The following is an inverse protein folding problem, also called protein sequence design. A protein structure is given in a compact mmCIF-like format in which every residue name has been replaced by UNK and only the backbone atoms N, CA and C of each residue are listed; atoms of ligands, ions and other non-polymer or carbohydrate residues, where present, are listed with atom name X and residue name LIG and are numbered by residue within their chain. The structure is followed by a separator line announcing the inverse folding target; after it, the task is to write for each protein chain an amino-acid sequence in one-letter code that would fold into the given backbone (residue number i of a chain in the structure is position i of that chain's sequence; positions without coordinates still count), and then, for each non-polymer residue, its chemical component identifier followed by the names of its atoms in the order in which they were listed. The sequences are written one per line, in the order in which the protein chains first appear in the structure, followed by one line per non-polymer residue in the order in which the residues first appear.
data_IF_178571651962
#
_entry.id   IF_178571651962
#
_cell.length_a   1.000
_cell.length_b   1.000
_cell.length_c   1.000
_cell.angle_alpha   90.00
_cell.angle_beta   90.00
_cell.angle_gamma   90.00
#
_symmetry.space_group_name_H-M   'P 1'
#
loop_
_entity.id
_entity.type
_entity.pdbx_description
1 polymer ?
#
# COMPACT_ATOMS: atom_id res chain seq x y z
N UNK A 1 -53.26 -57.98 19.99
CA UNK A 1 -54.33 -58.80 19.36
C UNK A 1 -55.37 -58.61 18.61
N UNK A 2 -56.24 -58.30 17.41
CA UNK A 2 -56.71 -57.64 16.54
C UNK A 2 -57.66 -56.54 16.99
N UNK A 3 -57.58 -55.55 15.75
CA UNK A 3 -58.22 -55.12 14.92
C UNK A 3 -59.92 -54.81 15.16
N UNK A 4 -60.19 -53.36 14.97
CA UNK A 4 -60.83 -53.35 13.19
C UNK A 4 -61.17 -51.71 13.32
N UNK A 5 -60.22 -51.19 11.72
CA UNK A 5 -60.57 -50.38 11.00
C UNK A 5 -61.99 -50.15 10.39
N UNK A 6 -62.56 -49.22 10.40
CA UNK A 6 -63.92 -48.95 9.49
C UNK A 6 -64.13 -47.58 8.39
N UNK A 7 -63.84 -47.79 7.22
CA UNK A 7 -64.14 -47.41 5.96
C UNK A 7 -65.33 -47.30 5.27
N UNK A 8 -65.98 -46.11 4.97
CA UNK A 8 -66.76 -45.93 3.50
C UNK A 8 -66.65 -44.34 3.11
N UNK A 9 -66.06 -44.09 2.14
CA UNK A 9 -66.63 -44.09 0.57
C UNK A 9 -67.23 -43.10 0.54
N UNK A 10 -67.41 -41.47 0.27
CA UNK A 10 -66.83 -41.09 -1.42
C UNK A 10 -67.87 -40.81 -2.17
N UNK A 11 -67.78 -38.87 -2.29
CA UNK A 11 -68.35 -39.02 -3.97
C UNK A 11 -67.57 -38.10 -4.58
N UNK A 12 -67.07 -38.73 -5.63
CA UNK A 12 -66.38 -38.25 -7.14
C UNK A 12 -66.76 -37.15 -7.19
N UNK A 13 -65.60 -35.81 -7.72
CA UNK A 13 -65.49 -35.30 -8.80
C UNK A 13 -64.32 -34.94 -9.41
N UNK A 14 -64.40 -35.13 -10.70
CA UNK A 14 -63.01 -34.88 -11.69
C UNK A 14 -62.65 -33.06 -12.37
N UNK A 15 -61.66 -32.99 -11.33
CA UNK A 15 -60.83 -31.68 -12.02
C UNK A 15 -59.83 -32.10 -12.82
N UNK A 16 -59.68 -32.72 -13.89
CA UNK A 16 -57.88 -33.00 -14.50
C UNK A 16 -57.85 -31.42 -14.91
N UNK A 17 -56.69 -31.20 -14.34
CA UNK A 17 -55.80 -30.14 -14.73
C UNK A 17 -54.11 -31.25 -15.17
N UNK A 18 -53.96 -30.78 -16.57
CA UNK A 18 -52.90 -31.19 -16.80
C UNK A 18 -51.54 -29.82 -16.44
N UNK A 19 -51.12 -30.08 -15.93
CA UNK A 19 -49.18 -29.54 -15.53
C UNK A 19 -48.51 -30.08 -15.74
N UNK A 20 -47.34 -29.84 -16.61
CA UNK A 20 -46.78 -30.64 -17.45
C UNK A 20 -44.96 -29.60 -16.49
N UNK A 21 -44.55 -30.82 -16.48
CA UNK A 21 -43.17 -31.24 -15.61
C UNK A 21 -42.74 -29.79 -16.34
N UNK A 22 -42.21 -28.76 -15.98
CA UNK A 22 -41.13 -28.09 -16.33
C UNK A 22 -39.84 -28.62 -15.46
N UNK A 23 -38.32 -28.41 -15.73
CA UNK A 23 -37.51 -29.07 -14.61
C UNK A 23 -37.50 -27.68 -13.62
N UNK A 24 -36.79 -28.27 -12.25
CA UNK A 24 -36.59 -27.79 -11.71
C UNK A 24 -35.47 -26.58 -11.92
N UNK A 25 -36.02 -26.10 -11.72
CA UNK A 25 -34.44 -24.64 -11.66
C UNK A 25 -34.59 -24.71 -9.81
N UNK A 26 -32.96 -25.52 -9.93
CA UNK A 26 -32.06 -25.40 -8.75
C UNK A 26 -32.55 -24.12 -8.32
N UNK A 27 -32.75 -23.67 -7.09
CA UNK A 27 -32.49 -22.10 -6.26
C UNK A 27 -31.22 -22.40 -5.57
N UNK A 28 -29.73 -22.06 -6.41
CA UNK A 28 -28.50 -21.95 -5.84
C UNK A 28 -29.03 -20.88 -4.79
N UNK A 29 -29.56 -21.07 -3.35
CA UNK A 29 -29.15 -20.19 -2.28
C UNK A 29 -27.53 -20.11 -2.88
N UNK A 30 -27.20 -19.33 -3.28
CA UNK A 30 -26.00 -18.71 -3.06
C UNK A 30 -26.07 -16.95 -2.83
N UNK A 31 -26.53 -16.89 -1.50
CA UNK A 31 -26.69 -15.87 -0.76
C UNK A 31 -24.96 -15.41 -0.63
N UNK A 32 -24.32 -14.82 -1.47
CA UNK A 32 -22.53 -14.13 -1.25
C UNK A 32 -23.13 -13.04 -2.18
N UNK A 33 -23.98 -11.86 -1.59
CA UNK A 33 -23.78 -10.87 -2.38
C UNK A 33 -22.48 -10.34 -2.43
N UNK A 34 -21.84 -10.23 -3.28
CA UNK A 34 -20.89 -9.79 -3.57
C UNK A 34 -20.31 -7.85 -2.91
N UNK A 35 -20.06 -7.53 -1.64
CA UNK A 35 -20.13 -6.54 -1.19
C UNK A 35 -19.83 -5.49 -2.33
N UNK A 36 -20.53 -5.12 -2.70
CA UNK A 36 -20.68 -3.76 -3.67
C UNK A 36 -20.26 -2.78 -2.82
N UNK A 37 -19.23 -2.03 -3.40
CA UNK A 37 -18.36 -0.74 -2.83
C UNK A 37 -19.89 0.40 -3.03
N UNK A 38 -19.54 1.24 -1.88
CA UNK A 38 -20.80 1.62 -1.31
C UNK A 38 -22.19 1.01 -0.47
N UNK A 39 -21.77 -0.24 -0.28
CA UNK A 39 -22.57 -0.59 0.84
C UNK A 39 -21.98 -0.11 1.95
N UNK A 40 -23.47 -0.46 3.06
CA UNK A 40 -22.98 -0.56 4.17
C UNK A 40 -21.72 -0.91 4.77
N UNK A 41 -21.05 -1.00 5.36
CA UNK A 41 -19.87 -2.14 6.43
C UNK A 41 -20.65 -3.10 7.20
N UNK A 42 -20.62 -4.27 6.84
CA UNK A 42 -21.57 -5.02 7.63
C UNK A 42 -20.49 -5.06 9.17
N UNK A 43 -19.30 -4.73 9.50
CA UNK A 43 -18.69 -4.83 10.43
C UNK A 43 -18.18 -3.35 11.19
N UNK A 44 -19.07 -2.17 10.61
CA UNK A 44 -18.80 -0.73 11.17
C UNK A 44 -17.65 -0.12 11.28
N UNK A 45 -16.28 -1.03 10.63
CA UNK A 45 -14.93 -0.73 11.01
C UNK A 45 -15.42 0.57 9.80
N UNK A 46 -14.14 1.83 10.83
CA UNK A 46 -14.26 2.92 9.88
C UNK A 46 -12.35 2.92 9.44
N UNK A 47 -11.88 3.12 8.34
CA UNK A 47 -10.56 3.55 7.35
C UNK A 47 -10.55 4.68 8.13
N UNK A 48 -9.00 4.25 8.88
CA UNK A 48 -8.53 5.65 9.29
C UNK A 48 -7.40 5.46 7.86
N UNK A 49 -7.50 7.31 7.65
CA UNK A 49 -7.00 7.74 6.67
C UNK A 49 -5.99 8.65 7.11
N UNK A 50 -5.38 8.69 8.32
CA UNK A 50 -4.76 9.63 9.04
C UNK A 50 -3.37 8.92 8.70
N UNK A 51 -2.25 9.51 9.21
CA UNK A 51 -1.09 9.48 8.73
C UNK A 51 -0.30 8.37 10.13
N UNK A 52 -0.33 7.25 10.52
CA UNK A 52 0.12 6.46 11.20
C UNK A 52 0.98 6.59 12.26
N UNK A 53 1.37 6.80 13.29
CA UNK A 53 2.36 7.23 14.30
C UNK A 53 3.71 6.31 13.60
N UNK A 54 3.26 5.17 13.54
CA UNK A 54 4.18 3.83 13.39
C UNK A 54 4.06 3.38 11.61
N UNK A 55 4.31 3.71 10.54
CA UNK A 55 4.18 3.07 9.48
C UNK A 55 5.08 2.14 9.14
N UNK A 56 4.10 0.84 8.63
CA UNK A 56 4.06 -0.31 8.15
C UNK A 56 5.24 -0.52 6.95
N UNK A 57 6.38 -1.59 6.82
CA UNK A 57 7.38 -1.43 6.10
C UNK A 57 7.32 -1.06 4.87
N UNK A 58 6.01 -1.38 4.05
CA UNK A 58 5.86 -1.04 2.79
C UNK A 58 4.93 0.29 2.46
N UNK A 59 4.94 1.50 3.49
CA UNK A 59 4.15 2.67 3.95
C UNK A 59 4.91 3.60 3.23
N UNK A 60 4.85 4.55 2.40
CA UNK A 60 5.30 5.77 1.53
C UNK A 60 5.93 6.42 3.04
N UNK A 61 6.61 7.22 2.91
CA UNK A 61 7.10 8.39 4.02
C UNK A 61 6.40 9.07 4.41
N UNK A 62 6.22 9.38 5.79
CA UNK A 62 5.10 10.13 6.60
C UNK A 62 5.46 11.40 6.51
N UNK A 63 4.61 12.58 6.65
CA UNK A 63 4.79 14.25 6.92
C UNK A 63 6.10 14.03 7.94
N UNK A 64 6.18 13.80 9.00
CA UNK A 64 6.97 14.02 10.39
C UNK A 64 8.54 13.36 9.69
N UNK A 65 8.59 11.68 9.35
CA UNK A 65 10.09 11.26 8.31
C UNK A 65 10.33 12.80 7.40
N UNK A 66 9.51 13.07 6.66
CA UNK A 66 10.15 13.72 5.58
C UNK A 66 10.44 15.49 5.62
N UNK A 67 10.08 15.46 7.00
CA UNK A 67 10.65 16.77 7.54
C UNK A 67 12.00 16.48 8.16
N UNK A 68 12.13 15.36 8.86
CA UNK A 68 13.51 15.11 9.48
C UNK A 68 14.33 14.99 8.79
N UNK A 69 13.84 14.28 7.56
CA UNK A 69 15.07 13.96 6.48
C UNK A 69 15.15 14.93 5.90
N UNK A 70 14.57 15.73 5.66
CA UNK A 70 15.11 17.66 5.02
C UNK A 70 15.73 18.42 6.14
N UNK A 71 15.79 18.64 6.78
CA UNK A 71 16.10 19.10 8.14
C UNK A 71 17.68 18.76 8.38
N UNK A 72 17.85 17.04 8.07
CA UNK A 72 19.67 16.25 8.18
C UNK A 72 20.03 16.95 6.83
N UNK A 73 19.44 16.82 5.59
CA UNK A 73 20.16 17.20 4.71
C UNK A 73 20.90 18.38 4.16
N UNK A 74 19.62 19.46 4.77
CA UNK A 74 19.76 20.74 5.01
C UNK A 74 21.19 21.21 5.61
N UNK A 75 20.88 20.40 6.91
CA UNK A 75 22.33 20.63 8.28
C UNK A 75 23.61 20.01 7.73
N UNK A 76 23.43 18.94 6.64
CA UNK A 76 24.44 17.96 6.32
C UNK A 76 25.62 19.07 5.79
N UNK A 77 27.06 18.86 6.24
CA UNK A 77 27.94 20.20 5.48
C UNK A 77 28.79 19.46 3.98
N UNK A 78 28.45 18.09 4.00
CA UNK A 78 28.83 17.50 2.33
C UNK A 78 27.45 17.82 1.81
N UNK A 79 26.25 18.05 2.03
CA UNK A 79 25.23 18.21 1.06
C UNK A 79 24.41 19.27 0.82
N UNK A 80 24.65 20.03 1.80
CA UNK A 80 24.22 21.51 1.62
C UNK A 80 23.00 21.50 1.15
N UNK A 81 21.67 20.82 1.52
CA UNK A 81 20.73 21.20 0.64
C UNK A 81 20.02 22.49 0.78
N UNK A 82 19.87 23.29 0.31
CA UNK A 82 19.26 24.76 -0.04
C UNK A 82 17.68 24.21 0.03
N UNK A 83 17.08 25.36 1.06
CA UNK A 83 15.46 25.00 1.20
C UNK A 83 14.81 25.41 -0.06
N UNK A 84 14.02 24.51 -0.99
CA UNK A 84 12.95 24.72 -1.83
C UNK A 84 12.72 25.79 -2.37
N UNK A 85 12.27 27.43 -1.32
CA UNK A 85 11.63 28.39 -1.46
C UNK A 85 13.16 29.37 -1.94
N UNK A 86 13.55 29.13 -1.52
CA UNK A 86 15.41 30.02 -1.89
C UNK A 86 15.83 29.26 -3.13
N UNK A 87 15.80 27.92 -3.68
CA UNK A 87 16.75 27.37 -4.47
C UNK A 87 17.12 28.03 -6.05
N UNK A 88 17.63 28.29 -6.71
CA UNK A 88 18.21 28.67 -7.67
C UNK A 88 18.40 27.53 -8.14
N UNK A 89 19.15 27.66 -9.71
CA UNK A 89 19.35 26.46 -10.85
C UNK A 89 20.77 26.25 -10.18
N UNK A 90 21.63 27.11 -9.80
CA UNK A 90 23.17 26.79 -9.77
C UNK A 90 23.11 26.64 -7.94
N UNK A 91 22.07 26.27 -7.45
CA UNK A 91 22.25 25.75 -5.78
C UNK A 91 21.71 24.25 -5.86
N UNK A 92 22.40 23.27 -4.79
CA UNK A 92 21.65 22.28 -4.60
C UNK A 92 20.62 22.11 -3.24
N UNK A 93 19.77 21.35 -4.19
CA UNK A 93 18.57 21.14 -3.55
C UNK A 93 17.18 19.88 -4.24
N UNK A 94 16.76 19.82 -2.93
CA UNK A 94 15.58 18.55 -3.10
C UNK A 94 14.69 18.32 -4.12
N UNK A 95 14.85 17.66 -4.88
CA UNK A 95 13.86 17.06 -5.87
C UNK A 95 12.44 16.45 -5.61
N UNK A 96 12.96 15.18 -4.76
CA UNK A 96 11.95 14.75 -4.69
C UNK A 96 12.57 13.65 -3.66
N UNK A 97 11.64 13.27 -2.61
CA UNK A 97 11.89 11.96 -1.65
C UNK A 97 10.74 11.02 -1.42
N UNK A 98 11.28 9.85 -1.50
CA UNK A 98 10.49 8.65 -1.75
C UNK A 98 10.98 7.19 -0.48
N UNK A 99 10.01 6.46 -0.50
CA UNK A 99 10.79 5.65 0.31
C UNK A 99 11.31 4.48 -0.46
N UNK A 100 12.57 4.30 0.18
CA UNK A 100 13.57 2.77 -0.30
C UNK A 100 12.82 1.57 0.21
N UNK A 101 12.31 0.61 -1.02
CA UNK A 101 12.43 -0.66 -0.36
C UNK A 101 12.88 -1.47 0.04
N UNK A 102 12.58 -2.20 1.13
CA UNK A 102 13.68 -2.98 2.19
C UNK A 102 13.01 -4.43 1.11
N UNK A 103 14.57 -5.51 1.33
CA UNK A 103 14.20 -6.49 0.61
C UNK A 103 13.05 -7.16 1.12
N UNK A 104 12.67 -7.72 -0.34
CA UNK A 104 11.58 -8.82 0.32
C UNK A 104 10.97 -9.73 1.07
N UNK A 105 12.76 -10.61 0.79
CA UNK A 105 12.99 -11.20 2.13
C UNK A 105 12.91 -10.98 3.97
N UNK A 106 13.61 -9.50 4.04
CA UNK A 106 12.91 -9.32 4.91
C UNK A 106 12.00 -8.74 5.58
N UNK A 107 11.35 -8.20 4.61
CA UNK A 107 9.37 -8.13 4.88
C UNK A 107 8.94 -9.25 5.04
N UNK A 108 9.17 -10.40 3.95
CA UNK A 108 8.08 -11.59 4.39
C UNK A 108 8.69 -12.35 6.32
N UNK A 109 10.10 -12.17 6.18
CA UNK A 109 10.57 -12.80 7.51
C UNK A 109 9.37 -12.13 8.86
N UNK A 110 9.43 -10.28 8.35
CA UNK A 110 8.98 -9.68 9.42
C UNK A 110 7.49 -10.00 9.25
N UNK A 111 6.65 -10.16 8.23
CA UNK A 111 5.37 -10.54 8.30
C UNK A 111 4.73 -11.76 8.81
N UNK A 112 5.52 -12.61 8.17
CA UNK A 112 4.95 -13.99 8.02
C UNK A 112 5.45 -14.89 9.57
N UNK A 113 6.85 -14.64 9.37
CA UNK A 113 8.08 -15.44 10.92
C UNK A 113 7.90 -14.49 11.95
N UNK A 114 6.96 -13.46 12.37
CA UNK A 114 7.59 -13.05 13.39
C UNK A 114 8.91 -12.61 13.55
N UNK A 115 9.85 -11.86 12.41
CA UNK A 115 11.17 -11.47 12.36
C UNK A 115 11.47 -10.08 13.02
N UNK A 116 12.93 -9.42 12.78
CA UNK A 116 12.82 -8.32 13.28
C UNK A 116 12.50 -7.36 12.28
N UNK A 117 11.48 -6.09 12.49
CA UNK A 117 11.37 -5.17 11.80
C UNK A 117 12.41 -4.83 10.61
N UNK A 118 12.09 -5.02 9.47
CA UNK A 118 12.92 -4.16 8.26
C UNK A 118 13.40 -2.70 8.60
N UNK A 119 14.62 -2.11 8.03
CA UNK A 119 15.13 -0.80 8.40
C UNK A 119 14.52 -0.22 7.38
N UNK A 120 13.62 1.06 7.55
CA UNK A 120 13.08 2.00 6.55
C UNK A 120 14.06 2.81 6.48
N UNK A 121 14.22 3.11 4.68
CA UNK A 121 15.26 4.05 4.52
C UNK A 121 14.44 4.63 3.19
N UNK A 122 14.98 5.95 3.03
CA UNK A 122 14.52 7.23 2.24
C UNK A 122 15.58 7.16 0.90
N UNK A 123 14.93 7.38 -0.02
CA UNK A 123 15.83 7.63 -1.14
C UNK A 123 15.52 9.10 -1.35
N UNK A 124 16.20 10.08 -2.11
CA UNK A 124 16.29 11.53 -2.24
C UNK A 124 16.89 11.52 -3.57
N UNK A 125 16.15 12.23 -4.28
CA UNK A 125 16.72 13.01 -5.63
C UNK A 125 17.26 14.04 -5.47
N UNK A 126 18.27 14.49 -5.80
CA UNK A 126 18.97 15.74 -5.50
C UNK A 126 19.33 16.67 -6.87
N UNK A 127 18.86 17.60 -7.34
CA UNK A 127 20.13 18.34 -8.15
C UNK A 127 21.19 19.12 -7.29
N UNK A 128 22.30 19.01 -8.07
CA UNK A 128 23.55 19.47 -7.39
C UNK A 128 23.68 20.92 -8.86
N UNK A 129 22.90 21.65 -8.35
CA UNK A 129 23.30 22.91 -9.66
C UNK A 129 24.75 23.37 -8.81
N UNK A 130 25.26 23.38 -7.89
CA UNK A 130 26.76 23.47 -7.30
C UNK A 130 27.64 23.20 -7.64
N UNK A 131 27.72 21.83 -8.53
CA UNK A 131 28.67 21.31 -9.31
C UNK A 131 29.21 22.00 -10.11
N UNK A 132 30.67 21.49 -10.79
CA UNK A 132 30.82 21.95 -12.17
C UNK A 132 31.34 20.41 -13.21
N UNK A 133 30.62 19.94 -14.18
CA UNK A 133 29.16 20.17 -14.81
C UNK A 133 28.46 19.62 -13.52
N UNK A 134 26.98 20.45 -14.12
CA UNK A 134 26.14 20.18 -12.66
C UNK A 134 25.32 18.44 -12.80
N UNK A 135 25.53 18.21 -11.79
CA UNK A 135 24.76 16.40 -12.30
C UNK A 135 23.53 16.54 -10.90
N UNK A 136 22.82 15.50 -11.15
CA UNK A 136 21.88 14.69 -10.26
C UNK A 136 21.86 13.80 -9.79
N UNK A 137 21.79 13.68 -8.65
CA UNK A 137 22.59 12.58 -7.24
C UNK A 137 21.09 11.82 -6.76
N UNK A 138 21.34 10.57 -6.14
CA UNK A 138 20.41 9.93 -5.58
C UNK A 138 21.36 9.56 -4.45
N UNK A 139 20.57 9.92 -3.20
CA UNK A 139 21.02 9.57 -1.78
C UNK A 139 19.89 8.81 -1.26
N UNK A 140 20.62 7.66 -0.42
CA UNK A 140 20.10 6.69 0.55
C UNK A 140 20.22 7.20 1.90
N UNK A 141 18.84 7.73 2.40
CA UNK A 141 19.27 8.12 3.78
C UNK A 141 18.46 7.20 4.71
N UNK A 142 19.47 6.78 6.02
CA UNK A 142 18.87 5.85 6.92
C UNK A 142 19.37 6.28 8.27
N UNK A 143 18.72 5.58 9.13
CA UNK A 143 17.62 4.91 9.51
C UNK A 143 16.27 6.00 9.44
N UNK A 144 15.38 5.93 8.71
CA UNK A 144 14.16 6.46 9.52
C UNK A 144 12.90 6.17 10.94
N UNK A 145 12.61 6.99 11.43
CA UNK A 145 12.49 7.95 11.30
C UNK A 145 13.31 8.87 12.16
N UNK A 146 14.52 8.76 12.30
CA UNK A 146 15.62 9.67 12.83
C UNK A 146 17.09 8.98 12.13
N UNK A 147 16.82 10.03 10.99
CA UNK A 147 18.24 9.95 10.36
C UNK A 147 19.30 10.12 10.63
N UNK A 148 20.13 9.46 10.17
CA UNK A 148 22.13 9.36 11.07
C UNK A 148 22.85 9.49 9.95
N UNK A 149 22.50 8.87 8.72
CA UNK A 149 23.33 9.28 7.37
C UNK A 149 22.45 9.38 5.76
N UNK A 150 22.99 9.89 5.31
CA UNK A 150 22.79 10.01 4.07
C UNK A 150 23.63 9.69 3.28
N UNK A 151 23.86 8.62 1.96
CA UNK A 151 24.85 8.11 1.44
C UNK A 151 24.66 8.45 -0.16
N UNK A 152 25.52 8.38 -1.17
CA UNK A 152 25.10 8.72 -2.60
C UNK A 152 25.19 7.21 -3.12
N UNK A 153 23.73 6.79 -3.48
CA UNK A 153 23.12 6.15 -4.01
C UNK A 153 24.35 5.66 -5.04
N UNK A 154 25.42 4.44 -5.11
CA UNK A 154 25.92 3.89 -6.68
C UNK A 154 25.42 2.61 -6.75
N UNK A 155 25.11 2.59 -7.72
CA UNK A 155 24.15 1.22 -8.40
C UNK A 155 25.25 1.39 -9.95
N UNK A 156 25.80 0.08 -9.76
CA UNK A 156 26.24 -0.63 -11.14
C UNK A 156 25.71 -0.84 -12.00
N UNK A 157 24.51 -1.19 -12.30
CA UNK A 157 23.73 -0.90 -13.22
C UNK A 157 23.08 0.38 -13.74
N UNK A 158 23.89 1.94 -13.29
CA UNK A 158 22.71 3.05 -13.61
C UNK A 158 24.35 3.85 -14.14
N UNK A 159 24.31 4.96 -15.10
CA UNK A 159 25.13 6.09 -14.42
C UNK A 159 25.39 6.61 -13.72
N UNK A 160 25.96 6.86 -13.05
CA UNK A 160 26.21 7.71 -11.73
C UNK A 160 27.56 8.74 -12.48
N UNK A 161 27.58 9.87 -12.90
CA UNK A 161 26.57 10.74 -12.68
C UNK A 161 25.23 10.95 -13.50
N UNK A 162 24.62 11.49 -13.27
CA UNK A 162 23.23 11.39 -14.32
C UNK A 162 23.63 13.36 -14.66
N UNK A 163 23.70 13.57 -15.91
CA UNK A 163 23.87 15.29 -15.82
C UNK A 163 22.82 15.77 -15.75
N UNK A 164 22.98 17.12 -15.49
CA UNK A 164 21.38 18.03 -16.00
C UNK A 164 21.62 18.27 -17.10
N UNK A 165 20.76 17.97 -17.91
CA UNK A 165 20.57 18.66 -19.66
C UNK A 165 19.95 19.96 -19.41
N UNK A 166 20.25 21.23 -19.45
CA UNK A 166 19.57 22.68 -19.93
C UNK A 166 18.85 22.31 -21.36
#
# INVERSE_FOLDING_TARGET
MFITTFLLLSTWSPCWGVVLYGPDIHKTQDGNRSHVCGSANPNNNVIDLREPSRPGPLRDLTSKELRKLRTFMENDPNIRATHPAIARMNSSFIHSADILLPPKSEVLRFLDRGGPRPMRRARVLMFRGDKTPPVVEEYVCQPLPNVKSCQLLNLTSQRNPIEFSY
#
